data_IF_146406105027
#
_entry.id   IF_146406105027
#
_cell.length_a   1.000
_cell.length_b   1.000
_cell.length_c   1.000
_cell.angle_alpha   90.00
_cell.angle_beta   90.00
_cell.angle_gamma   90.00
#
_symmetry.space_group_name_H-M   'P 1'
#
loop_
_entity.id
_entity.type
_entity.pdbx_description
1 polymer ?
#
# COMPACT_ATOMS: atom_id res chain seq x y z
N UNK A 1 -4.70 -7.21 13.24
CA UNK A 1 -4.17 -5.72 12.67
C UNK A 1 -5.42 -4.94 13.17
N UNK A 2 -4.83 -3.34 13.50
CA UNK A 2 -5.27 -2.34 13.89
C UNK A 2 -4.66 -1.46 13.08
N UNK A 3 -5.26 -0.86 11.72
CA UNK A 3 -4.57 0.24 11.25
C UNK A 3 -4.42 1.25 11.47
N UNK A 4 -2.90 1.75 11.76
CA UNK A 4 -2.46 3.07 12.12
C UNK A 4 -2.44 4.20 10.94
N UNK A 5 -3.04 5.53 12.21
CA UNK A 5 -3.03 6.44 11.27
C UNK A 5 -2.18 7.32 9.81
N UNK A 6 -0.55 6.20 10.31
CA UNK A 6 -0.04 6.35 9.14
C UNK A 6 -0.38 5.90 7.91
N UNK A 7 -1.21 4.83 7.72
CA UNK A 7 -1.56 4.34 6.54
C UNK A 7 -2.85 5.02 6.00
N UNK A 8 -3.78 5.44 7.15
CA UNK A 8 -5.06 6.48 6.52
C UNK A 8 -3.96 7.91 6.12
N UNK A 9 -3.23 8.47 6.81
CA UNK A 9 -2.39 9.36 6.47
C UNK A 9 -2.04 9.20 4.73
N UNK A 10 -1.40 8.00 4.52
CA UNK A 10 -1.14 7.78 3.14
C UNK A 10 -2.24 7.66 1.94
N UNK A 11 -3.38 7.14 2.39
CA UNK A 11 -4.67 6.92 1.90
C UNK A 11 -5.20 8.26 1.62
N UNK A 12 -5.38 9.14 2.51
CA UNK A 12 -5.49 10.52 2.10
C UNK A 12 -4.51 11.46 1.46
N UNK A 13 -3.73 11.23 1.28
CA UNK A 13 -2.77 11.48 0.41
C UNK A 13 -3.08 11.56 -1.30
N UNK A 14 -3.28 10.03 -1.37
CA UNK A 14 -3.48 9.12 -2.94
C UNK A 14 -4.82 10.28 -2.93
N UNK A 15 -5.85 9.88 -2.36
CA UNK A 15 -7.21 10.47 -2.42
C UNK A 15 -7.15 12.20 -3.18
N UNK A 16 -5.80 12.70 -2.55
CA UNK A 16 -5.67 14.18 -2.97
C UNK A 16 -4.83 14.64 -4.27
N UNK A 17 -4.47 12.95 -4.68
CA UNK A 17 -3.39 13.15 -6.00
C UNK A 17 -4.38 12.54 -6.66
N UNK A 18 -5.55 11.71 -6.76
CA UNK A 18 -6.51 11.36 -7.68
C UNK A 18 -7.50 12.49 -8.03
N UNK A 19 -7.91 13.19 -6.90
CA UNK A 19 -8.60 14.49 -7.24
C UNK A 19 -8.00 15.07 -8.30
N UNK A 20 -6.37 15.85 -8.13
CA UNK A 20 -5.64 16.44 -9.03
C UNK A 20 -5.03 15.71 -9.89
N UNK A 21 -5.65 14.37 -10.82
CA UNK A 21 -5.27 13.84 -11.61
C UNK A 21 -6.68 14.38 -12.48
N UNK A 22 -7.61 13.92 -12.02
CA UNK A 22 -9.17 14.31 -12.47
C UNK A 22 -9.52 15.60 -13.11
N UNK A 23 -8.78 17.20 -12.08
CA UNK A 23 -8.66 18.15 -12.47
C UNK A 23 -7.92 18.38 -14.02
N UNK A 24 -6.80 17.64 -13.67
CA UNK A 24 -5.57 17.74 -14.63
C UNK A 24 -6.83 17.04 -16.33
N UNK A 25 -7.22 16.46 -16.49
CA UNK A 25 -7.73 15.53 -17.02
C UNK A 25 -8.71 16.79 -17.91
N UNK A 26 -9.87 17.45 -16.62
CA UNK A 26 -10.87 18.27 -16.32
C UNK A 26 -10.28 20.07 -16.82
N UNK A 27 -9.03 20.38 -17.10
CA UNK A 27 -8.37 21.15 -17.74
C UNK A 27 -7.54 20.87 -19.16
N UNK A 28 -7.86 19.97 -19.86
CA UNK A 28 -7.32 19.44 -20.40
C UNK A 28 -5.79 18.94 -20.98
N UNK A 29 -4.65 18.71 -19.56
CA UNK A 29 -3.72 18.76 -19.39
C UNK A 29 -2.55 17.58 -20.62
N UNK A 30 -2.32 17.67 -20.83
CA UNK A 30 -1.18 16.66 -21.56
C UNK A 30 -1.14 15.04 -21.22
N UNK A 31 -1.52 14.49 -22.02
CA UNK A 31 -1.18 12.86 -21.93
C UNK A 31 -0.25 12.37 -20.86
N UNK A 32 1.45 12.63 -21.32
CA UNK A 32 2.15 12.42 -20.31
C UNK A 32 2.39 13.03 -19.20
N UNK A 33 1.95 14.15 -19.10
CA UNK A 33 1.42 14.70 -17.58
C UNK A 33 0.63 14.09 -16.48
N UNK A 34 -0.22 13.58 -17.02
CA UNK A 34 -1.70 12.86 -16.34
C UNK A 34 -1.10 11.54 -16.27
N UNK A 35 -0.47 10.61 -17.18
CA UNK A 35 0.28 9.34 -16.87
C UNK A 35 1.36 9.70 -16.08
N UNK A 36 2.10 10.60 -15.73
CA UNK A 36 3.18 10.77 -14.77
C UNK A 36 2.37 10.93 -13.73
N UNK A 37 1.44 11.33 -13.33
CA UNK A 37 0.56 11.80 -11.73
C UNK A 37 0.10 10.14 -11.47
N UNK A 38 -0.76 9.50 -12.35
CA UNK A 38 -1.56 8.64 -12.17
C UNK A 38 -0.05 7.27 -11.81
N UNK A 39 1.37 7.14 -12.46
CA UNK A 39 2.39 6.41 -11.85
C UNK A 39 2.67 6.56 -10.96
N UNK A 40 2.99 7.99 -10.28
CA UNK A 40 2.56 8.30 -9.01
C UNK A 40 1.95 7.95 -7.96
N UNK A 41 0.50 7.80 -8.03
CA UNK A 41 -0.51 7.28 -7.65
C UNK A 41 -0.07 5.80 -7.26
N UNK A 42 -0.09 5.11 -8.33
CA UNK A 42 0.34 3.54 -8.45
C UNK A 42 1.40 3.16 -7.33
N UNK A 43 2.92 4.35 -7.66
CA UNK A 43 3.87 3.67 -6.64
C UNK A 43 3.94 3.83 -5.13
N UNK A 44 2.84 5.53 -4.78
CA UNK A 44 2.26 5.22 -3.72
C UNK A 44 1.68 4.39 -2.83
N UNK A 45 0.47 3.46 -3.92
CA UNK A 45 -0.30 2.88 -3.58
C UNK A 45 0.56 1.07 -3.26
N UNK A 46 1.71 1.12 -4.05
CA UNK A 46 2.07 -0.11 -3.94
C UNK A 46 3.10 0.09 -2.47
N UNK A 47 3.77 1.07 -2.16
CA UNK A 47 4.24 1.31 -0.46
C UNK A 47 3.40 1.29 0.55
N UNK A 48 1.83 1.91 0.22
CA UNK A 48 0.88 1.40 1.37
C UNK A 48 0.66 0.18 1.67
N UNK A 49 0.77 -0.67 0.40
CA UNK A 49 -0.09 -2.07 0.62
C UNK A 49 1.54 -2.93 1.06
N UNK A 50 2.72 -1.99 0.61
CA UNK A 50 4.01 -3.04 1.83
C UNK A 50 4.13 -3.04 2.69
N UNK A 51 3.80 -1.77 2.98
CA UNK A 51 3.94 -1.39 4.80
C UNK A 51 2.30 -1.99 5.79
N UNK A 52 1.31 -1.99 4.92
CA UNK A 52 0.39 -3.18 5.90
C UNK A 52 0.46 -4.22 6.32
N UNK A 53 0.93 -5.40 4.83
CA UNK A 53 1.94 -6.52 4.50
C UNK A 53 2.63 -6.42 5.93
N UNK A 54 3.54 -6.11 5.74
CA UNK A 54 5.20 -5.86 6.55
C UNK A 54 4.12 -5.66 8.31
N UNK A 55 3.03 -4.86 8.25
CA UNK A 55 2.98 -4.24 9.94
C UNK A 55 2.05 -6.10 10.49
N UNK A 56 1.47 -6.20 9.41
CA UNK A 56 0.28 -7.14 9.79
C UNK A 56 1.40 -8.31 9.83
N UNK A 57 2.31 -8.81 9.48
CA UNK A 57 3.39 -9.97 8.90
C UNK A 57 4.10 -9.70 10.51
N UNK A 58 4.65 -8.63 11.07
CA UNK A 58 5.32 -8.52 12.71
C UNK A 58 4.55 -8.68 13.81
N UNK A 59 2.80 -8.63 12.99
CA UNK A 59 2.19 -8.96 14.29
C UNK A 59 1.63 -10.41 14.68
N UNK A 60 1.75 -11.14 13.71
CA UNK A 60 1.31 -12.76 13.28
C UNK A 60 2.36 -13.26 13.81
N UNK A 61 3.81 -12.90 13.48
CA UNK A 61 5.02 -13.66 13.72
C UNK A 61 5.41 -13.37 15.02
N UNK A 62 4.89 -12.15 16.10
CA UNK A 62 4.52 -12.00 17.28
C UNK A 62 4.07 -12.83 17.93
N UNK A 63 2.78 -12.61 18.05
CA UNK A 63 1.83 -13.58 18.28
C UNK A 63 1.87 -15.58 17.93
N UNK A 64 2.84 -15.74 17.01
CA UNK A 64 2.74 -17.45 16.73
C UNK A 64 3.70 -18.09 17.31
N UNK A 65 5.22 -16.59 17.95
CA UNK A 65 6.09 -17.06 18.63
C UNK A 65 6.01 -17.21 20.12
N UNK A 66 4.99 -16.35 20.76
CA UNK A 66 3.82 -16.19 21.73
C UNK A 66 3.49 -18.22 22.10
N UNK A 67 2.89 -18.13 21.05
CA UNK A 67 2.17 -19.65 21.11
C UNK A 67 3.03 -20.75 20.75
N UNK A 68 4.15 -20.62 20.12
CA UNK A 68 5.24 -21.51 19.75
C UNK A 68 5.06 -22.34 18.75
N UNK A 69 4.41 -22.01 17.96
CA UNK A 69 3.77 -22.06 16.71
C UNK A 69 4.66 -21.82 15.47
N UNK A 70 4.95 -22.41 14.35
CA UNK A 70 5.64 -21.96 13.45
C UNK A 70 5.13 -21.08 12.07
N UNK A 71 6.32 -19.66 12.07
CA UNK A 71 6.15 -18.77 11.53
C UNK A 71 6.14 -18.66 9.91
N UNK A 72 7.18 -19.60 9.44
CA UNK A 72 7.71 -20.04 8.31
C UNK A 72 5.88 -19.75 7.28
N UNK A 73 4.94 -20.11 7.40
CA UNK A 73 3.43 -20.59 6.68
C UNK A 73 3.09 -18.77 6.85
N UNK A 74 2.91 -18.00 7.53
CA UNK A 74 3.02 -16.20 7.56
C UNK A 74 4.16 -15.82 6.49
N UNK A 75 5.63 -15.63 6.75
CA UNK A 75 6.64 -15.55 6.08
C UNK A 75 5.72 -15.53 4.55
N UNK A 76 5.88 -16.81 4.41
CA UNK A 76 5.53 -17.12 2.94
C UNK A 76 4.12 -16.42 2.50
N UNK A 77 3.04 -16.44 3.33
CA UNK A 77 1.59 -15.79 2.92
C UNK A 77 1.81 -14.22 2.63
N UNK A 78 2.62 -13.35 3.81
CA UNK A 78 3.27 -12.46 3.56
C UNK A 78 4.11 -11.64 1.84
N UNK A 79 4.74 -12.50 1.59
CA UNK A 79 5.51 -12.52 0.28
C UNK A 79 4.51 -12.75 -0.69
N UNK A 80 3.22 -13.90 -0.40
CA UNK A 80 2.35 -13.19 -1.59
C UNK A 80 1.69 -12.40 -2.15
N UNK A 81 1.26 -12.01 -0.96
CA UNK A 81 0.41 -10.63 -0.86
C UNK A 81 1.39 -9.73 -1.63
N UNK A 82 2.81 -9.46 -1.32
CA UNK A 82 3.59 -8.56 -1.66
C UNK A 82 4.05 -8.93 -3.23
N UNK A 83 3.91 -9.91 -3.61
CA UNK A 83 3.81 -10.36 -5.00
C UNK A 83 3.00 -10.16 -5.75
N UNK A 84 1.40 -10.42 -5.25
CA UNK A 84 0.51 -9.76 -6.29
C UNK A 84 0.09 -8.72 -6.07
N UNK A 85 0.83 -7.72 -5.45
CA UNK A 85 0.63 -6.09 -5.38
C UNK A 85 1.10 -5.36 -6.76
N UNK A 86 2.02 -6.43 -7.18
CA UNK A 86 2.53 -5.72 -8.38
C UNK A 86 2.04 -5.60 -9.86
#
# INVERSE_FOLDING_TARGET
MVYDESVIRRLKRMEGQIRGVMRMMEEGKDCKEVVAQLSAVRSAADKAMAYIVAQNLEQCITEEKERGGDTGKLVKEAVELLVKSR
#
